data_IF_115918167261
#
_entry.id   IF_115918167261
#
_cell.length_a   1.000
_cell.length_b   1.000
_cell.length_c   1.000
_cell.angle_alpha   90.00
_cell.angle_beta   90.00
_cell.angle_gamma   90.00
#
_symmetry.space_group_name_H-M   'P 1'
#
loop_
_entity.id
_entity.type
_entity.pdbx_description
1 polymer ?
#
# COMPACT_ATOMS: atom_id res chain seq x y z
N UNK A 1 2.25 -24.69 -14.31
CA UNK A 1 0.90 -24.10 -13.70
C UNK A 1 -0.36 -24.55 -14.25
N UNK A 2 -1.14 -25.15 -13.79
CA UNK A 2 -2.19 -25.61 -14.44
C UNK A 2 -3.59 -24.29 -14.68
N UNK A 3 -3.40 -23.91 -16.21
CA UNK A 3 -4.49 -22.97 -16.34
C UNK A 3 -6.06 -23.55 -15.17
N UNK A 4 -5.99 -22.90 -14.18
CA UNK A 4 -7.50 -22.71 -13.61
C UNK A 4 -8.21 -21.80 -15.07
N UNK A 5 -9.17 -22.06 -15.46
CA UNK A 5 -10.29 -21.11 -16.01
C UNK A 5 -10.44 -19.68 -15.14
N UNK A 6 -10.21 -18.93 -15.63
CA UNK A 6 -10.84 -17.51 -15.28
C UNK A 6 -12.11 -17.33 -14.64
N UNK A 7 -12.14 -16.66 -13.30
CA UNK A 7 -13.60 -16.71 -12.65
C UNK A 7 -14.45 -16.29 -13.64
N UNK A 8 -14.53 -15.02 -15.04
CA UNK A 8 -14.72 -15.02 -15.74
C UNK A 8 -15.69 -16.13 -16.70
N UNK A 9 -14.58 -17.07 -17.05
CA UNK A 9 -15.06 -18.46 -17.74
C UNK A 9 -16.23 -19.26 -16.66
N UNK A 10 -15.89 -19.29 -15.68
CA UNK A 10 -16.58 -19.84 -14.68
C UNK A 10 -18.39 -19.65 -14.43
N UNK A 11 -18.53 -17.97 -14.38
CA UNK A 11 -19.57 -17.40 -14.31
C UNK A 11 -20.48 -17.34 -15.42
N UNK A 12 -19.64 -17.36 -16.81
CA UNK A 12 -20.02 -17.36 -17.94
C UNK A 12 -21.11 -18.97 -18.51
N UNK A 13 -19.70 -19.92 -17.76
CA UNK A 13 -20.51 -21.21 -17.87
C UNK A 13 -21.39 -21.54 -17.28
N UNK A 14 -22.08 -20.69 -15.87
CA UNK A 14 -23.07 -20.41 -15.06
C UNK A 14 -24.18 -20.00 -15.52
N UNK A 15 -24.05 -18.86 -16.35
CA UNK A 15 -25.13 -18.81 -17.18
C UNK A 15 -25.72 -19.09 -18.41
N UNK A 16 -24.55 -19.89 -19.19
CA UNK A 16 -24.70 -20.42 -19.91
C UNK A 16 -25.81 -21.95 -19.62
N UNK A 17 -25.72 -22.36 -18.23
CA UNK A 17 -26.49 -23.69 -18.09
C UNK A 17 -27.51 -23.06 -17.49
N UNK A 18 -28.04 -22.11 -17.15
CA UNK A 18 -29.20 -21.45 -16.55
C UNK A 18 -30.07 -21.81 -17.77
N UNK A 19 -31.16 -22.49 -17.25
CA UNK A 19 -32.71 -21.83 -18.32
C UNK A 19 -33.46 -20.95 -17.53
N UNK A 20 -33.64 -19.32 -18.39
CA UNK A 20 -33.84 -18.78 -17.74
C UNK A 20 -35.45 -18.26 -18.25
N UNK A 21 -35.66 -19.19 -19.15
CA UNK A 21 -37.86 -19.40 -19.12
C UNK A 21 -38.23 -19.88 -17.51
N UNK A 22 -37.55 -20.40 -16.89
CA UNK A 22 -38.13 -20.83 -15.22
C UNK A 22 -38.17 -19.51 -14.30
N UNK A 23 -37.70 -18.55 -14.97
CA UNK A 23 -37.89 -17.18 -14.30
C UNK A 23 -39.38 -16.18 -14.60
N UNK A 24 -39.47 -16.63 -16.19
CA UNK A 24 -40.69 -16.18 -16.79
C UNK A 24 -41.94 -16.96 -16.42
N UNK A 25 -41.84 -18.42 -15.96
CA UNK A 25 -42.77 -18.72 -16.43
C UNK A 25 -43.16 -18.67 -14.56
N UNK A 26 -42.29 -18.67 -14.10
CA UNK A 26 -42.76 -18.26 -12.55
C UNK A 26 -43.44 -17.07 -11.90
N UNK A 27 -42.58 -15.94 -12.78
CA UNK A 27 -43.06 -14.27 -12.62
C UNK A 27 -44.57 -14.25 -12.82
N UNK A 28 -45.04 -13.29 -12.20
CA UNK A 28 -46.88 -12.96 -12.56
C UNK A 28 -46.65 -11.25 -12.67
N UNK A 29 -45.47 -10.66 -12.70
CA UNK A 29 -45.24 -9.60 -13.62
C UNK A 29 -43.78 -9.37 -13.91
N UNK A 30 -43.25 -7.81 -14.08
CA UNK A 30 -42.25 -7.54 -14.64
C UNK A 30 -41.39 -7.35 -13.09
N UNK A 31 -42.35 -6.56 -12.39
CA UNK A 31 -40.75 -6.36 -11.06
C UNK A 31 -40.29 -7.46 -10.42
N UNK A 32 -41.46 -8.87 -10.31
CA UNK A 32 -41.21 -10.21 -9.71
C UNK A 32 -39.96 -10.83 -10.22
N UNK A 33 -40.38 -10.77 -11.83
CA UNK A 33 -39.28 -11.37 -12.88
C UNK A 33 -37.49 -10.80 -12.55
N UNK A 34 -37.82 -9.47 -12.73
CA UNK A 34 -35.97 -8.32 -12.48
C UNK A 34 -35.65 -8.57 -10.99
N UNK A 35 -36.68 -8.79 -10.10
CA UNK A 35 -36.15 -9.23 -8.40
C UNK A 35 -35.57 -10.27 -8.44
N UNK A 36 -35.90 -11.41 -9.13
CA UNK A 36 -35.98 -13.09 -9.19
C UNK A 36 -34.62 -13.42 -10.20
N UNK A 37 -34.72 -12.85 -11.23
CA UNK A 37 -33.54 -12.29 -12.27
C UNK A 37 -32.01 -12.30 -11.46
N UNK A 38 -31.99 -11.00 -10.91
CA UNK A 38 -31.14 -10.38 -10.30
C UNK A 38 -30.67 -11.07 -8.90
N UNK A 39 -31.45 -11.51 -8.39
CA UNK A 39 -31.30 -12.14 -7.34
C UNK A 39 -30.03 -13.85 -7.66
N UNK A 40 -30.87 -14.43 -8.47
CA UNK A 40 -29.79 -14.98 -8.93
C UNK A 40 -28.51 -14.86 -10.00
N UNK A 41 -28.52 -14.02 -10.46
CA UNK A 41 -27.31 -13.03 -10.98
C UNK A 41 -26.38 -12.75 -9.73
N UNK A 42 -26.71 -12.45 -8.74
CA UNK A 42 -26.30 -12.29 -7.56
C UNK A 42 -25.48 -12.79 -7.20
N UNK A 43 -26.08 -14.30 -7.02
CA UNK A 43 -26.11 -15.54 -5.86
C UNK A 43 -24.73 -16.09 -7.18
N UNK A 44 -24.78 -16.34 -8.38
CA UNK A 44 -23.86 -16.87 -9.10
C UNK A 44 -22.51 -16.45 -9.11
N UNK A 45 -22.37 -14.40 -8.78
CA UNK A 45 -21.62 -14.02 -8.52
C UNK A 45 -20.97 -14.47 -7.77
N UNK A 46 -21.75 -14.31 -6.24
CA UNK A 46 -20.80 -14.83 -4.84
C UNK A 46 -20.38 -16.45 -4.86
N UNK A 47 -20.98 -17.46 -5.66
CA UNK A 47 -20.44 -18.81 -5.75
C UNK A 47 -19.31 -18.60 -6.70
N UNK A 48 -18.82 -18.19 -7.69
CA UNK A 48 -18.22 -17.91 -8.84
C UNK A 48 -16.86 -17.21 -8.84
N UNK A 49 -16.67 -16.17 -7.70
CA UNK A 49 -16.23 -15.16 -8.08
C UNK A 49 -16.07 -14.97 -6.06
N UNK A 50 -15.64 -15.83 -5.44
CA UNK A 50 -14.66 -16.00 -4.15
C UNK A 50 -14.16 -14.28 -3.69
N UNK A 51 -14.54 -13.82 -2.89
CA UNK A 51 -14.20 -12.69 -2.28
C UNK A 51 -13.03 -12.77 -1.83
N UNK A 52 -12.58 -11.31 -2.36
CA UNK A 52 -11.13 -10.61 -2.48
C UNK A 52 -10.77 -10.20 -1.17
N UNK A 53 -10.38 -10.63 0.44
CA UNK A 53 -9.97 -10.33 1.07
C UNK A 53 -8.62 -9.27 0.98
N UNK A 54 -8.27 -8.15 0.87
CA UNK A 54 -6.97 -7.37 0.81
C UNK A 54 -6.48 -7.16 2.09
N UNK A 55 -5.12 -7.60 2.54
CA UNK A 55 -4.74 -6.85 3.76
C UNK A 55 -4.28 -5.58 3.58
N UNK A 56 -4.36 -4.66 3.79
CA UNK A 56 -3.63 -3.60 3.84
C UNK A 56 -2.61 -3.50 4.97
N UNK A 57 -1.83 -3.61 4.64
CA UNK A 57 -0.61 -3.50 5.60
C UNK A 57 -0.42 -1.93 6.08
N UNK A 58 -0.13 -0.99 6.99
CA UNK A 58 0.21 0.23 6.96
C UNK A 58 1.70 0.32 6.96
N UNK A 59 2.01 -0.04 5.46
CA UNK A 59 3.26 0.83 5.03
C UNK A 59 3.54 2.07 5.34
N UNK A 60 2.71 2.47 6.25
CA UNK A 60 3.36 4.08 6.88
C UNK A 60 4.80 4.14 7.21
N UNK A 61 5.19 5.42 6.83
CA UNK A 61 7.11 5.69 7.00
C UNK A 61 7.06 6.10 9.01
N UNK A 62 7.72 5.36 9.35
CA UNK A 62 8.46 4.82 10.34
C UNK A 62 7.64 6.54 11.09
N UNK A 63 8.27 7.67 10.38
CA UNK A 63 8.05 9.44 10.71
C UNK A 63 7.06 9.52 10.28
N UNK A 64 5.63 9.03 9.84
CA UNK A 64 4.58 9.42 9.32
C UNK A 64 3.60 8.91 10.63
N UNK A 65 3.71 10.05 11.84
CA UNK A 65 2.53 10.16 12.53
C UNK A 65 1.32 10.54 12.49
N UNK A 66 0.44 10.28 13.78
CA UNK A 66 -1.24 10.72 13.99
C UNK A 66 -1.12 12.11 13.25
N UNK A 67 -0.57 12.83 14.15
CA UNK A 67 -0.44 14.25 13.47
C UNK A 67 -0.56 14.61 11.76
N UNK A 68 0.49 13.61 11.54
CA UNK A 68 0.82 14.02 9.78
C UNK A 68 -0.62 13.57 8.96
N UNK A 69 -1.21 12.41 9.59
CA UNK A 69 -2.97 11.84 9.37
C UNK A 69 -3.82 12.97 9.40
N UNK A 70 -3.55 13.94 10.55
CA UNK A 70 -4.50 14.64 10.26
C UNK A 70 -4.59 15.97 9.88
N UNK A 71 -2.86 16.40 9.45
CA UNK A 71 -2.98 17.52 8.91
C UNK A 71 -3.26 16.95 7.05
N UNK A 72 -2.85 15.57 6.60
CA UNK A 72 -3.40 15.48 5.28
C UNK A 72 -4.87 15.31 5.08
N UNK A 73 -5.75 14.72 6.12
CA UNK A 73 -6.81 14.85 6.51
C UNK A 73 -7.71 16.37 6.04
N UNK A 74 -7.27 17.04 6.66
CA UNK A 74 -7.50 18.96 6.61
C UNK A 74 -7.05 19.17 5.11
N UNK A 75 -6.26 19.18 4.87
CA UNK A 75 -6.08 19.32 3.56
C UNK A 75 -6.75 18.86 2.38
N UNK A 76 -7.57 17.47 2.50
CA UNK A 76 -8.23 16.60 1.78
C UNK A 76 -10.13 17.52 1.83
N UNK A 77 -9.98 17.86 3.22
CA UNK A 77 -11.19 18.38 3.46
C UNK A 77 -11.36 19.76 3.00
N UNK A 78 -10.39 20.33 3.31
CA UNK A 78 -9.88 21.75 2.26
C UNK A 78 -10.01 21.65 0.94
N UNK A 79 -9.65 20.76 0.47
CA UNK A 79 -9.72 20.39 -1.45
C UNK A 79 -11.09 20.02 -1.33
N UNK A 80 -12.12 19.33 -0.78
CA UNK A 80 -13.40 18.66 -0.94
C UNK A 80 -14.54 19.97 -1.15
N UNK A 81 -14.00 21.00 -0.11
CA UNK A 81 -14.53 22.21 0.07
C UNK A 81 -14.62 23.39 -0.97
N UNK A 82 -13.36 23.30 -2.23
CA UNK A 82 -13.31 24.61 -2.97
C UNK A 82 -12.70 25.54 -1.99
N UNK A 83 -12.36 25.14 -0.71
CA UNK A 83 -11.43 26.85 -0.02
C UNK A 83 -9.98 26.80 -0.46
N UNK A 84 -9.44 27.40 -1.95
CA UNK A 84 -8.33 27.48 -2.32
C UNK A 84 -7.73 27.91 -0.67
N UNK A 85 -7.47 28.74 -0.21
CA UNK A 85 -7.30 30.09 0.40
C UNK A 85 -6.43 28.65 1.99
N UNK A 86 -7.75 28.23 2.72
CA UNK A 86 -7.24 26.64 3.25
C UNK A 86 -6.41 25.95 2.68
N UNK A 87 -6.99 25.49 1.75
CA UNK A 87 -6.32 24.23 1.09
C UNK A 87 -4.51 24.93 1.07
N UNK A 88 -4.39 25.81 0.38
CA UNK A 88 -3.09 26.51 0.32
C UNK A 88 -2.00 26.64 1.98
N UNK A 89 -3.37 26.75 2.85
CA UNK A 89 -2.42 26.69 4.18
C UNK A 89 -2.32 25.28 4.46
N UNK A 90 -3.10 24.76 4.58
CA UNK A 90 -3.01 23.25 5.32
C UNK A 90 -2.10 22.59 4.07
N UNK A 91 -1.56 22.89 2.98
CA UNK A 91 -0.87 22.12 2.48
C UNK A 91 0.74 22.56 2.92
N UNK A 92 0.75 24.10 2.69
CA UNK A 92 2.26 24.44 3.14
C UNK A 92 2.08 23.76 5.12
N UNK A 93 1.61 23.85 5.99
CA UNK A 93 1.43 23.09 6.89
C UNK A 93 2.03 21.88 6.69
N UNK A 94 1.32 21.29 6.28
CA UNK A 94 1.70 19.22 6.13
C UNK A 94 3.05 19.57 5.63
N UNK A 95 3.69 20.25 4.71
CA UNK A 95 4.63 20.28 3.68
C UNK A 95 6.04 20.28 5.23
N UNK A 96 5.90 21.38 5.58
CA UNK A 96 6.67 21.65 6.92
C UNK A 96 6.71 20.45 8.02
N UNK A 97 5.46 20.09 8.17
CA UNK A 97 5.38 18.91 9.35
C UNK A 97 6.33 17.83 8.74
N UNK A 98 6.12 17.41 7.25
CA UNK A 98 6.83 16.11 6.90
C UNK A 98 8.23 16.40 6.89
N UNK A 99 8.33 17.86 6.51
CA UNK A 99 10.15 17.86 6.69
C UNK A 99 10.72 17.84 7.72
N UNK A 100 9.50 18.20 8.95
CA UNK A 100 10.22 18.25 10.29
C UNK A 100 10.60 16.86 10.35
N UNK A 101 9.51 15.89 10.57
CA UNK A 101 9.06 14.79 11.01
C UNK A 101 10.60 14.00 10.60
N UNK A 102 11.03 14.20 9.29
CA UNK A 102 11.66 13.30 7.84
C UNK A 102 13.30 13.85 8.74
N UNK A 103 13.63 14.65 9.00
CA UNK A 103 14.67 15.66 9.86
C UNK A 103 14.82 14.94 11.18
N UNK A 104 13.67 14.86 12.08
CA UNK A 104 13.62 14.58 13.50
C UNK A 104 14.09 12.52 13.25
N UNK A 105 13.46 12.06 12.12
CA UNK A 105 13.60 10.80 11.95
C UNK A 105 15.13 10.29 12.04
N UNK A 106 15.51 10.90 10.27
CA UNK A 106 17.23 11.22 10.09
C UNK A 106 18.17 10.90 10.99
N UNK A 107 17.95 12.22 12.30
CA UNK A 107 18.92 12.63 13.24
C UNK A 107 18.80 11.28 14.25
N UNK A 108 17.67 10.82 14.54
CA UNK A 108 17.18 9.62 15.52
C UNK A 108 18.64 8.22 14.74
N UNK A 109 18.14 7.97 13.24
CA UNK A 109 19.64 7.36 13.07
C UNK A 109 20.58 7.26 12.98
N UNK A 110 20.71 8.82 13.00
CA UNK A 110 21.98 9.05 13.07
C UNK A 110 23.01 8.88 14.51
N UNK A 111 22.18 8.97 15.64
CA UNK A 111 21.94 8.96 16.98
C UNK A 111 22.73 7.01 17.12
N UNK A 112 21.95 6.67 16.66
CA UNK A 112 21.97 5.42 16.63
C UNK A 112 23.83 4.82 16.04
N UNK A 113 23.55 5.09 14.96
CA UNK A 113 25.33 4.71 14.49
C UNK A 113 26.08 5.17 15.14
N UNK A 114 25.92 6.33 15.96
CA UNK A 114 26.64 6.92 16.80
C UNK A 114 27.15 6.32 18.06
N UNK A 115 26.13 6.11 18.47
CA UNK A 115 26.15 5.07 19.54
C UNK A 115 26.93 3.77 19.42
N UNK A 116 27.59 3.19 18.32
CA UNK A 116 27.82 1.93 18.11
C UNK A 116 27.29 0.77 18.42
N UNK A 117 26.07 0.60 17.74
CA UNK A 117 24.22 -0.04 17.87
C UNK A 117 23.96 -0.10 16.57
N UNK A 118 24.99 -0.73 15.43
CA UNK A 118 24.59 -0.72 14.41
C UNK A 118 23.81 -1.82 13.71
N UNK A 119 23.99 -3.14 14.56
CA UNK A 119 23.01 -3.89 14.63
C UNK A 119 21.38 -3.82 14.75
N UNK A 120 21.26 -2.47 15.37
CA UNK A 120 19.65 -2.03 15.80
C UNK A 120 19.05 -1.30 14.36
N UNK A 121 19.81 -0.41 14.34
CA UNK A 121 19.33 0.14 12.60
C UNK A 121 19.14 -1.16 11.68
N UNK A 122 19.58 -1.76 11.81
CA UNK A 122 19.61 -2.95 10.56
C UNK A 122 17.54 -3.77 11.06
N UNK A 123 17.81 -3.74 12.25
CA UNK A 123 15.96 -4.55 12.89
C UNK A 123 15.28 -3.50 12.70
N UNK A 124 15.71 -2.15 12.27
CA UNK A 124 14.14 -1.52 11.96
C UNK A 124 13.68 -1.81 10.56
N UNK A 125 12.49 -1.72 10.66
CA UNK A 125 12.02 -2.09 9.25
C UNK A 125 12.05 -0.95 8.17
N UNK A 126 12.30 0.26 8.80
CA UNK A 126 12.59 1.34 7.79
C UNK A 126 13.83 1.63 7.14
N UNK A 127 15.12 1.43 7.57
CA UNK A 127 16.30 1.34 6.93
C UNK A 127 16.25 1.42 5.47
N UNK A 128 14.92 0.89 4.75
CA UNK A 128 14.59 0.78 3.55
C UNK A 128 14.29 2.11 3.00
N UNK A 129 13.29 3.33 3.90
CA UNK A 129 13.03 4.22 3.51
C UNK A 129 14.10 5.66 3.63
N UNK A 130 15.32 5.67 3.74
CA UNK A 130 16.47 6.37 3.89
C UNK A 130 16.80 7.02 2.16
N UNK A 131 16.62 8.37 2.58
CA UNK A 131 16.62 8.58 0.72
C UNK A 131 18.31 9.43 0.83
N UNK A 132 19.41 8.61 -0.26
CA UNK A 132 20.70 8.54 0.14
C UNK A 132 21.30 9.53 -0.02
N UNK A 133 20.52 10.92 -0.25
CA UNK A 133 21.01 12.13 -0.84
C UNK A 133 20.87 13.58 0.11
N UNK A 134 20.32 13.22 1.42
CA UNK A 134 19.90 13.64 2.46
C UNK A 134 21.22 14.09 3.60
N UNK A 135 22.13 13.81 3.25
CA UNK A 135 23.42 13.94 4.10
C UNK A 135 24.27 13.94 3.57
N UNK A 136 25.03 14.97 3.32
CA UNK A 136 26.72 15.48 3.05
C UNK A 136 27.55 14.63 4.01
N UNK A 137 27.50 14.07 5.27
CA UNK A 137 28.31 13.25 5.75
C UNK A 137 28.38 11.72 5.17
N UNK A 138 27.87 11.58 4.61
CA UNK A 138 27.67 10.10 4.11
C UNK A 138 28.76 9.54 2.97
N UNK A 139 29.73 10.91 2.91
CA UNK A 139 30.79 10.88 2.01
C UNK A 139 32.13 9.39 2.52
N UNK A 140 32.09 8.98 3.48
CA UNK A 140 32.58 7.95 4.14
C UNK A 140 31.96 6.69 4.53
N UNK A 141 30.91 6.29 4.32
CA UNK A 141 30.43 4.84 4.11
C UNK A 141 30.65 4.65 2.47
N UNK A 142 30.87 4.88 2.00
CA UNK A 142 31.12 4.70 0.28
C UNK A 142 32.41 4.00 0.41
N UNK A 143 33.64 4.37 1.07
CA UNK A 143 34.66 3.66 1.80
C UNK A 143 34.89 2.33 2.09
N UNK A 144 33.91 2.64 3.51
CA UNK A 144 33.65 1.02 3.92
C UNK A 144 33.24 -0.19 2.99
N UNK A 145 32.43 0.33 2.28
CA UNK A 145 31.27 -0.96 1.50
C UNK A 145 32.50 -1.32 0.31
N UNK A 146 33.28 -0.46 -0.36
CA UNK A 146 34.36 -1.02 -1.11
C UNK A 146 35.28 -2.11 -0.68
N UNK A 147 35.74 -1.47 0.74
CA UNK A 147 36.67 -2.32 1.04
C UNK A 147 36.17 -3.48 1.57
N UNK A 148 35.20 -3.82 2.26
CA UNK A 148 34.83 -4.89 3.08
C UNK A 148 34.35 -6.05 2.06
N UNK A 149 33.59 -5.14 0.60
CA UNK A 149 33.51 -5.98 -0.89
C UNK A 149 34.79 -6.72 -1.38
N UNK A 150 36.07 -6.12 -0.99
CA UNK A 150 37.14 -6.91 -1.85
C UNK A 150 38.35 -7.55 -0.87
N UNK A 151 37.53 -7.69 0.32
CA UNK A 151 38.53 -8.88 1.31
C UNK A 151 37.90 -10.42 1.23
N UNK A 152 36.46 -10.07 0.78
CA UNK A 152 35.45 -11.72 0.81
C UNK A 152 36.62 -12.05 -0.77
N UNK A 153 37.67 -11.92 -1.84
CA UNK A 153 37.58 -12.46 -2.63
C UNK A 153 38.61 -13.04 -3.01
N UNK A 154 39.87 -13.08 -2.24
CA UNK A 154 41.06 -14.10 -1.56
C UNK A 154 40.81 -14.91 -1.10
N UNK A 155 40.46 -16.26 -1.40
CA UNK A 155 40.47 -17.47 -1.01
C UNK A 155 41.80 -18.12 -0.91
N UNK A 156 42.53 -18.51 -0.37
CA UNK A 156 43.74 -19.02 -0.25
C UNK A 156 43.75 -20.63 -1.11
N UNK A 157 44.39 -21.14 -2.13
CA UNK A 157 44.56 -22.43 -2.35
C UNK A 157 45.05 -23.11 -1.36
N UNK A 158 44.06 -24.32 -0.78
CA UNK A 158 45.22 -25.40 -0.65
C UNK A 158 44.10 -26.43 -0.93
#
# INVERSE_FOLDING_TARGET
KRDEPTKQWVLQACFDSTDWSVFEAAATDLDELTETATSYISFCEDICIPPRTYLTFNNDKPWFTANLRHLRQAKEDAYRNGNRVLYNQARNTLSKEIRAAERSYARKLEDQFTLNDSASVWKDPSAKFLKPHLSASFRTVTIISRDLKRDTSKRPNK
#
